data_IF_156488256576
#
_entry.id   IF_156488256576
#
_cell.length_a   1.000
_cell.length_b   1.000
_cell.length_c   1.000
_cell.angle_alpha   90.00
_cell.angle_beta   90.00
_cell.angle_gamma   90.00
#
_symmetry.space_group_name_H-M   'P 1'
#
loop_
_entity.id
_entity.type
_entity.pdbx_description
1 polymer ?
#
# COMPACT_ATOMS: atom_id res chain seq x y z
N UNK A 1 -34.27 -12.32 -48.22
CA UNK A 1 -33.50 -10.90 -47.79
C UNK A 1 -34.18 -10.64 -45.76
N UNK A 2 -34.33 -11.40 -45.34
CA UNK A 2 -34.04 -11.39 -43.67
C UNK A 2 -32.63 -11.98 -43.29
N UNK A 3 -32.00 -13.17 -43.89
CA UNK A 3 -30.44 -13.80 -43.64
C UNK A 3 -29.93 -12.36 -44.25
N UNK A 4 -29.72 -12.10 -44.95
CA UNK A 4 -28.45 -10.50 -45.39
C UNK A 4 -28.68 -9.96 -44.71
N UNK A 5 -29.87 -9.36 -43.65
CA UNK A 5 -30.38 -8.76 -43.05
C UNK A 5 -28.97 -8.89 -41.37
N UNK A 6 -29.51 -10.23 -40.99
CA UNK A 6 -28.73 -10.79 -39.84
C UNK A 6 -27.29 -10.93 -40.04
N UNK A 7 -27.06 -11.43 -41.33
CA UNK A 7 -25.51 -11.17 -41.35
C UNK A 7 -24.36 -10.16 -41.29
N UNK A 8 -25.32 -9.17 -42.11
CA UNK A 8 -24.75 -7.46 -41.85
C UNK A 8 -24.67 -7.33 -40.54
N UNK A 9 -25.75 -7.43 -39.45
CA UNK A 9 -25.77 -7.09 -38.09
C UNK A 9 -24.64 -7.62 -37.21
N UNK A 10 -24.27 -9.00 -37.86
CA UNK A 10 -23.27 -10.12 -36.87
C UNK A 10 -21.92 -9.31 -37.34
N UNK A 11 -21.55 -9.00 -38.91
CA UNK A 11 -20.39 -8.73 -39.25
C UNK A 11 -20.00 -6.80 -38.73
N UNK A 12 -20.92 -6.31 -39.02
CA UNK A 12 -21.05 -4.79 -37.86
C UNK A 12 -20.91 -5.27 -36.43
N UNK A 13 -20.76 -5.86 -35.49
CA UNK A 13 -21.08 -5.90 -34.60
C UNK A 13 -19.81 -6.83 -34.36
N UNK A 14 -19.01 -7.69 -35.44
CA UNK A 14 -17.92 -8.24 -34.55
C UNK A 14 -16.72 -6.81 -35.42
N UNK A 15 -16.71 -6.27 -36.52
CA UNK A 15 -16.48 -4.98 -36.88
C UNK A 15 -16.03 -4.01 -35.81
N UNK A 16 -17.18 -3.64 -35.33
CA UNK A 16 -17.24 -2.98 -33.82
C UNK A 16 -16.58 -3.48 -32.74
N UNK A 17 -16.76 -4.34 -32.46
CA UNK A 17 -16.07 -5.39 -31.28
C UNK A 17 -14.52 -5.23 -31.07
N UNK A 18 -13.80 -5.34 -32.66
CA UNK A 18 -12.35 -5.73 -33.20
C UNK A 18 -12.13 -3.99 -33.31
N UNK A 19 -12.59 -3.01 -33.46
CA UNK A 19 -12.40 -1.91 -33.75
C UNK A 19 -11.82 -1.14 -32.21
N UNK A 20 -12.69 -1.64 -31.70
CA UNK A 20 -12.85 -1.12 -29.63
C UNK A 20 -11.56 -2.18 -29.36
N UNK A 21 -11.00 -3.12 -29.85
CA UNK A 21 -9.92 -3.88 -29.36
C UNK A 21 -8.84 -2.97 -30.04
N UNK A 22 -8.64 -2.58 -31.03
CA UNK A 22 -7.58 -1.97 -31.91
C UNK A 22 -7.43 -0.68 -31.16
N UNK A 23 -8.15 -0.32 -30.71
CA UNK A 23 -8.08 1.38 -30.21
C UNK A 23 -8.30 1.71 -28.86
N UNK A 24 -8.02 0.24 -27.88
CA UNK A 24 -7.63 0.44 -26.63
C UNK A 24 -6.63 1.15 -25.89
N UNK A 25 -6.83 1.93 -24.91
CA UNK A 25 -6.01 2.69 -24.66
C UNK A 25 -5.04 1.56 -24.02
N UNK A 26 -3.54 1.65 -24.22
CA UNK A 26 -2.43 0.70 -23.83
C UNK A 26 -2.61 0.38 -22.09
N UNK A 27 -2.81 1.52 -21.61
CA UNK A 27 -2.80 1.41 -20.04
C UNK A 27 -3.92 0.64 -19.28
N UNK A 28 -5.10 0.83 -20.37
CA UNK A 28 -6.45 -0.06 -19.93
C UNK A 28 -6.39 -1.72 -20.28
N UNK A 29 -5.75 -1.60 -21.41
CA UNK A 29 -5.46 -3.27 -21.63
C UNK A 29 -4.52 -4.06 -20.66
N UNK A 30 -3.80 -3.68 -20.49
CA UNK A 30 -2.38 -3.40 -19.14
C UNK A 30 -3.58 -4.17 -17.93
N UNK A 31 -4.44 -2.64 -17.38
CA UNK A 31 -5.17 -2.76 -16.25
C UNK A 31 -5.96 -3.87 -16.51
N UNK A 32 -7.13 -4.20 -17.57
CA UNK A 32 -7.66 -5.73 -17.90
C UNK A 32 -7.09 -6.81 -17.60
N UNK A 33 -5.63 -6.50 -18.36
CA UNK A 33 -5.38 -7.68 -17.97
C UNK A 33 -4.64 -8.36 -16.73
N UNK A 34 -4.05 -7.71 -15.79
CA UNK A 34 -3.79 -7.73 -14.73
C UNK A 34 -4.83 -8.52 -13.86
N UNK A 35 -6.60 -7.48 -14.07
CA UNK A 35 -7.37 -8.06 -13.14
C UNK A 35 -7.62 -9.05 -13.65
N UNK A 36 -7.74 -9.47 -14.91
CA UNK A 36 -7.97 -10.54 -15.59
C UNK A 36 -7.00 -12.15 -15.13
N UNK A 37 -5.75 -11.60 -14.93
CA UNK A 37 -4.68 -12.60 -14.03
C UNK A 37 -5.06 -12.52 -12.79
N UNK A 38 -5.19 -11.74 -11.92
CA UNK A 38 -6.06 -11.78 -10.38
C UNK A 38 -7.36 -12.58 -9.73
N UNK A 39 -7.94 -12.76 -11.15
CA UNK A 39 -9.60 -13.65 -11.09
C UNK A 39 -9.13 -14.67 -11.24
N UNK A 40 -8.38 -15.38 -12.98
CA UNK A 40 -8.45 -16.44 -12.85
C UNK A 40 -7.20 -17.26 -11.64
N UNK A 41 -6.52 -16.69 -11.40
CA UNK A 41 -5.17 -17.23 -10.58
C UNK A 41 -5.53 -17.26 -8.66
N UNK A 42 -6.22 -18.43 -8.75
CA UNK A 42 -6.13 -18.14 -7.23
C UNK A 42 -5.15 -19.09 -6.29
N UNK A 43 -3.91 -18.86 -7.34
CA UNK A 43 -2.78 -19.52 -6.67
C UNK A 43 -2.11 -17.83 -5.99
N UNK A 44 -2.52 -17.16 -5.47
CA UNK A 44 -2.06 -15.79 -4.72
C UNK A 44 -1.68 -16.46 -3.00
N UNK A 45 -1.80 -17.72 -2.64
CA UNK A 45 -1.01 -18.74 -1.63
C UNK A 45 0.68 -19.16 -2.06
N UNK A 46 0.62 -19.21 -3.58
CA UNK A 46 2.20 -19.19 -3.43
C UNK A 46 2.61 -17.48 -3.86
N UNK A 47 3.69 -17.77 -3.10
CA UNK A 47 4.66 -16.16 -3.36
C UNK A 47 4.98 -16.45 -4.36
N UNK A 48 4.58 -16.27 -5.54
CA UNK A 48 5.34 -16.11 -6.70
C UNK A 48 6.83 -15.14 -7.10
N UNK A 49 6.48 -13.89 -6.29
CA UNK A 49 7.35 -12.61 -5.85
C UNK A 49 8.26 -13.27 -4.50
N UNK A 50 8.17 -14.39 -4.10
CA UNK A 50 9.06 -14.56 -2.73
C UNK A 50 10.07 -13.62 -2.89
N UNK A 51 10.67 -12.89 -2.35
CA UNK A 51 12.22 -12.41 -2.31
C UNK A 51 12.61 -13.26 -1.94
N UNK A 52 14.20 -13.49 -2.94
CA UNK A 52 14.94 -14.76 -3.03
C UNK A 52 15.48 -14.57 -1.34
N UNK A 53 15.02 -14.24 -0.57
CA UNK A 53 15.28 -14.40 0.86
C UNK A 53 14.75 -15.71 1.57
N UNK A 54 15.44 -17.07 1.82
CA UNK A 54 14.81 -17.52 2.59
C UNK A 54 14.20 -17.70 3.83
N UNK A 55 12.91 -18.05 4.62
CA UNK A 55 12.58 -17.86 5.43
C UNK A 55 14.13 -18.07 6.78
N UNK A 56 14.93 -17.48 7.34
CA UNK A 56 16.14 -17.16 8.18
C UNK A 56 15.52 -17.13 9.40
N UNK A 57 14.98 -18.26 10.42
CA UNK A 57 15.11 -18.40 11.99
C UNK A 57 16.50 -17.86 12.08
N UNK A 58 17.08 -17.25 12.71
CA UNK A 58 18.38 -16.13 13.29
C UNK A 58 17.99 -16.62 14.60
N UNK A 59 18.90 -17.53 15.37
CA UNK A 59 19.11 -17.83 16.56
C UNK A 59 20.04 -16.33 17.00
N UNK A 60 19.80 -15.94 17.92
CA UNK A 60 20.52 -14.99 18.45
C UNK A 60 21.31 -15.50 19.61
N UNK A 61 22.17 -15.39 20.18
CA UNK A 61 23.36 -15.79 21.26
C UNK A 61 22.37 -15.57 22.67
N UNK A 62 21.45 -15.11 22.75
CA UNK A 62 20.85 -14.26 24.25
C UNK A 62 19.38 -14.34 23.99
N UNK A 63 18.82 -15.76 23.12
CA UNK A 63 17.70 -16.04 22.82
C UNK A 63 16.98 -16.27 21.12
N UNK A 64 16.20 -17.26 20.96
CA UNK A 64 15.48 -17.88 19.84
C UNK A 64 13.98 -16.16 19.60
N UNK A 65 14.94 -15.45 18.26
CA UNK A 65 14.37 -14.01 17.92
C UNK A 65 13.87 -14.99 16.89
N UNK A 66 12.75 -15.31 16.36
CA UNK A 66 12.27 -15.97 15.01
C UNK A 66 12.16 -14.67 14.44
N UNK A 67 13.02 -14.59 13.14
CA UNK A 67 12.39 -13.24 12.03
C UNK A 67 11.10 -13.48 11.31
N UNK A 68 10.42 -12.54 11.90
CA UNK A 68 8.95 -12.40 11.09
C UNK A 68 9.06 -11.85 9.84
N UNK A 69 8.72 -13.16 9.24
CA UNK A 69 8.66 -12.50 7.69
C UNK A 69 7.49 -11.69 7.70
N UNK A 70 7.15 -10.54 6.76
CA UNK A 70 6.22 -9.85 6.80
C UNK A 70 5.28 -10.84 6.17
N UNK A 71 5.12 -11.32 5.16
CA UNK A 71 4.51 -11.83 3.94
C UNK A 71 3.40 -13.08 4.99
N UNK A 72 4.35 -13.51 6.09
CA UNK A 72 3.47 -14.66 7.01
C UNK A 72 2.49 -13.63 7.85
N UNK A 73 3.10 -12.26 8.21
CA UNK A 73 2.33 -11.22 9.36
C UNK A 73 0.74 -11.22 8.45
N UNK A 74 0.85 -10.89 7.13
CA UNK A 74 0.17 -10.03 6.41
C UNK A 74 -1.23 -10.63 6.83
N UNK A 75 -2.35 -9.94 6.66
CA UNK A 75 -3.79 -10.27 6.31
C UNK A 75 -3.55 -11.55 5.06
N UNK A 76 -4.97 -12.84 5.53
CA UNK A 76 -4.65 -12.99 3.90
C UNK A 76 -5.96 -12.56 2.98
N UNK A 77 -5.88 -12.75 1.72
CA UNK A 77 -6.86 -11.78 1.02
C UNK A 77 -8.38 -12.20 0.94
N UNK A 78 -9.48 -11.53 1.10
CA UNK A 78 -10.36 -12.00 1.40
C UNK A 78 -11.37 -11.79 0.57
N UNK A 79 -12.41 -11.80 0.15
CA UNK A 79 -14.00 -11.47 -0.79
C UNK A 79 -13.52 -9.88 -1.11
N UNK A 80 -13.53 -9.23 -1.92
CA UNK A 80 -14.09 -7.86 -1.65
C UNK A 80 -14.90 -7.10 -1.34
N UNK A 81 -14.75 -5.94 -0.55
CA UNK A 81 -15.77 -5.08 -0.18
C UNK A 81 -16.42 -4.30 -1.00
N UNK A 82 -17.54 -3.43 -0.57
CA UNK A 82 -18.22 -2.35 -1.45
C UNK A 82 -17.06 -1.10 -1.53
N UNK A 83 -17.32 -0.69 -2.17
CA UNK A 83 -16.65 0.46 -2.78
C UNK A 83 -17.26 1.57 -1.70
N UNK A 84 -18.42 1.63 -1.25
CA UNK A 84 -18.94 2.64 -0.18
C UNK A 84 -18.34 2.19 1.18
N UNK A 85 -17.59 1.24 1.03
CA UNK A 85 -17.13 0.96 2.77
C UNK A 85 -16.19 2.30 2.89
N UNK A 86 -14.66 2.26 1.90
CA UNK A 86 -14.07 2.87 1.65
C UNK A 86 -14.62 5.02 2.36
N UNK A 87 -15.67 5.14 2.49
CA UNK A 87 -16.60 5.98 2.61
C UNK A 87 -16.21 6.43 4.48
N UNK A 88 -15.85 5.56 4.96
CA UNK A 88 -15.97 5.68 6.39
C UNK A 88 -14.29 5.29 6.62
N UNK A 89 -13.79 5.17 6.26
CA UNK A 89 -11.84 4.93 6.51
C UNK A 89 -11.33 6.31 6.34
N UNK A 90 -9.93 6.27 6.57
CA UNK A 90 -9.00 7.27 6.99
C UNK A 90 -7.88 6.93 6.41
N UNK A 91 -7.24 7.54 4.84
CA UNK A 91 -5.98 6.47 4.86
C UNK A 91 -4.90 7.84 5.58
N UNK A 92 -4.03 7.36 6.40
CA UNK A 92 -2.89 8.02 6.48
C UNK A 92 -1.56 7.83 6.44
N UNK A 93 -0.69 8.76 5.73
CA UNK A 93 0.31 9.00 4.39
C UNK A 93 0.98 10.36 4.05
N UNK A 94 2.17 9.66 3.40
CA UNK A 94 2.74 10.80 3.19
C UNK A 94 2.19 10.98 1.39
N UNK A 95 3.39 11.15 0.52
CA UNK A 95 3.16 11.94 -0.73
C UNK A 95 2.34 11.26 -1.35
N UNK A 96 2.87 9.47 -1.17
CA UNK A 96 1.71 8.24 -2.24
C UNK A 96 0.59 8.27 -1.61
N UNK A 97 0.24 8.42 -0.44
CA UNK A 97 -1.10 8.36 -0.55
C UNK A 97 -1.76 9.56 -0.63
N UNK A 98 -0.76 11.11 -0.65
CA UNK A 98 -1.87 12.01 -1.12
C UNK A 98 -1.91 12.17 -2.60
N UNK A 99 -1.01 11.41 -3.32
CA UNK A 99 -1.26 10.86 -5.01
C UNK A 99 -2.78 10.20 -4.80
N UNK A 100 -2.33 8.89 -3.88
CA UNK A 100 -4.09 8.17 -3.77
C UNK A 100 -5.47 9.65 -3.93
N UNK A 101 -5.25 10.51 -2.59
CA UNK A 101 -5.81 11.35 -3.22
C UNK A 101 -6.50 12.19 -4.31
N UNK A 102 -5.09 13.01 -4.43
CA UNK A 102 -5.60 13.71 -5.95
C UNK A 102 -5.91 12.96 -7.06
N UNK A 103 -5.10 11.81 -7.69
CA UNK A 103 -5.73 11.13 -8.13
C UNK A 103 -6.72 10.39 -8.00
N UNK A 104 -7.85 10.04 -9.33
CA UNK A 104 -9.15 9.26 -8.70
C UNK A 104 -8.89 7.69 -8.45
N UNK A 105 -8.23 7.35 -8.02
CA UNK A 105 -8.33 6.06 -7.15
C UNK A 105 -9.97 4.81 -7.51
N UNK A 106 -10.86 6.00 -7.09
CA UNK A 106 -12.42 5.10 -7.14
C UNK A 106 -12.75 4.68 -5.78
N UNK A 107 -11.81 5.35 -4.67
CA UNK A 107 -12.33 5.28 -3.67
C UNK A 107 -13.10 6.34 -3.53
N UNK A 108 -14.66 6.13 -3.38
CA UNK A 108 -15.97 7.58 -3.10
C UNK A 108 -16.05 7.79 -1.59
N UNK A 109 -15.47 8.85 -1.29
CA UNK A 109 -15.77 9.63 0.44
C UNK A 109 -14.69 8.96 0.90
N UNK A 110 -14.05 8.39 0.53
CA UNK A 110 -12.92 8.37 1.41
C UNK A 110 -12.10 9.18 2.33
N UNK A 111 -11.47 9.05 3.31
CA UNK A 111 -10.53 10.29 3.91
C UNK A 111 -9.90 10.41 4.07
N UNK A 112 -8.77 11.49 4.11
CA UNK A 112 -7.34 11.31 4.06
C UNK A 112 -6.59 12.47 5.61
N UNK A 113 -5.53 12.32 5.44
CA UNK A 113 -4.47 12.75 6.36
C UNK A 113 -3.50 12.57 5.84
N UNK A 114 -3.32 12.92 4.45
CA UNK A 114 -1.98 12.70 3.38
C UNK A 114 -1.33 14.28 3.22
N UNK A 115 0.24 13.84 3.91
CA UNK A 115 0.98 15.23 4.01
C UNK A 115 2.78 14.86 3.26
N UNK A 116 2.87 15.78 2.36
CA UNK A 116 4.10 15.72 1.34
C UNK A 116 4.97 15.74 2.50
N UNK A 117 5.86 14.86 2.94
CA UNK A 117 7.42 14.42 3.15
C UNK A 117 7.13 14.36 4.33
N UNK A 118 6.21 13.64 4.87
CA UNK A 118 5.60 13.11 6.52
C UNK A 118 5.99 12.01 6.69
N UNK A 119 6.88 11.63 8.09
CA UNK A 119 7.47 10.64 8.70
C UNK A 119 6.19 10.19 9.86
N UNK A 120 6.65 9.00 10.56
CA UNK A 120 5.74 8.43 11.87
C UNK A 120 6.23 9.38 12.88
N UNK A 121 7.65 10.17 12.85
CA UNK A 121 7.77 11.32 13.87
C UNK A 121 6.90 12.46 13.56
N UNK A 122 6.75 12.99 11.96
CA UNK A 122 5.64 14.11 12.62
C UNK A 122 4.53 14.01 13.11
N UNK A 123 4.20 12.97 12.90
CA UNK A 123 2.78 12.77 13.94
C UNK A 123 2.75 12.87 15.11
N UNK A 124 3.87 11.80 15.92
CA UNK A 124 4.06 12.16 17.26
C UNK A 124 4.35 13.34 18.09
N UNK A 125 4.92 13.73 17.50
CA UNK A 125 5.65 15.73 17.84
C UNK A 125 4.53 16.22 17.30
N UNK A 126 3.48 15.87 16.89
CA UNK A 126 2.24 17.05 16.79
C UNK A 126 2.66 18.09 15.67
N UNK A 127 3.47 18.22 14.57
CA UNK A 127 4.36 18.72 14.06
C UNK A 127 3.05 19.19 12.71
N UNK A 128 2.87 20.44 12.72
CA UNK A 128 1.38 20.84 11.56
C UNK A 128 2.18 20.99 10.21
N UNK A 129 1.27 19.73 9.64
CA UNK A 129 1.56 19.66 8.09
C UNK A 129 0.31 20.05 7.14
N UNK A 130 1.01 20.53 5.75
CA UNK A 130 -0.12 20.74 5.06
C UNK A 130 -0.48 20.26 4.02
N UNK A 131 -1.71 20.30 3.84
CA UNK A 131 -2.52 19.42 2.87
C UNK A 131 -2.36 19.24 1.22
N UNK A 132 -2.82 18.51 0.64
CA UNK A 132 -2.57 18.96 -1.18
C UNK A 132 -3.29 20.81 -1.76
N UNK A 133 -4.53 20.97 -0.57
CA UNK A 133 -4.89 22.19 -0.58
C UNK A 133 -4.18 23.26 -0.06
N UNK A 134 -3.44 22.90 0.57
CA UNK A 134 -2.25 23.95 1.26
C UNK A 134 -3.09 24.81 3.00
N UNK A 135 -3.64 23.65 3.47
CA UNK A 135 -4.49 24.13 4.45
C UNK A 135 -3.51 22.93 5.34
N UNK A 136 -2.83 23.92 6.57
CA UNK A 136 -2.12 23.05 7.72
C UNK A 136 -3.14 22.61 8.83
N UNK A 137 -2.19 21.57 9.40
CA UNK A 137 -3.24 20.56 10.39
C UNK A 137 -2.12 19.57 10.94
N UNK A 138 -2.58 19.42 12.31
CA UNK A 138 -1.95 18.71 12.70
C UNK A 138 -2.53 17.07 12.67
N UNK A 139 -1.53 16.21 12.01
CA UNK A 139 -2.10 15.52 11.42
C UNK A 139 -3.37 14.27 12.34
N UNK A 140 -2.92 13.79 14.08
CA UNK A 140 -3.25 13.23 14.68
C UNK A 140 -4.61 13.93 15.24
N UNK A 141 -4.99 15.45 15.25
CA UNK A 141 -5.85 15.73 15.46
C UNK A 141 -7.68 15.67 14.34
N UNK A 142 -6.55 15.91 12.93
CA UNK A 142 -7.44 15.96 11.59
C UNK A 142 -7.76 14.45 11.96
N UNK A 143 -7.27 13.45 11.73
CA UNK A 143 -7.26 11.63 12.18
C UNK A 143 -8.88 11.72 13.18
N UNK A 144 -8.11 12.12 14.44
CA UNK A 144 -9.50 11.91 15.38
C UNK A 144 -10.77 12.75 15.34
N UNK A 145 -10.59 14.02 14.27
CA UNK A 145 -12.08 14.49 14.31
C UNK A 145 -12.93 13.67 12.93
N UNK A 146 -11.66 13.08 11.99
CA UNK A 146 -12.79 12.17 11.32
C UNK A 146 -13.66 11.01 11.97
N UNK A 147 -13.12 10.54 12.94
CA UNK A 147 -13.81 9.72 13.46
C UNK A 147 -13.72 8.52 12.93
N UNK A 148 -13.11 7.91 11.89
CA UNK A 148 -13.30 6.55 11.14
C UNK A 148 -13.54 5.06 11.94
N UNK A 149 -13.91 4.66 10.48
CA UNK A 149 -14.79 2.71 11.09
C UNK A 149 -13.01 1.91 11.13
N UNK A 150 -12.17 2.33 10.53
CA UNK A 150 -10.58 1.72 10.02
C UNK A 150 -9.72 2.76 9.87
N UNK A 151 -8.48 3.07 10.16
CA UNK A 151 -7.55 3.44 9.39
C UNK A 151 -6.37 2.77 8.91
N UNK A 152 -5.84 3.44 7.61
CA UNK A 152 -4.87 2.41 6.67
C UNK A 152 -3.50 3.68 6.48
N UNK A 153 -3.05 2.95 7.37
CA UNK A 153 -1.12 4.05 7.57
C UNK A 153 -0.23 3.24 6.20
N UNK A 154 0.51 3.96 5.75
CA UNK A 154 1.35 3.88 4.12
C UNK A 154 2.27 5.09 5.02
N UNK A 155 3.16 4.56 5.43
CA UNK A 155 4.61 6.09 6.08
C UNK A 155 5.89 5.15 6.07
N UNK A 156 6.98 5.47 5.61
CA UNK A 156 8.35 4.91 5.50
C UNK A 156 9.39 5.83 4.48
N UNK A 157 8.55 6.21 3.29
CA UNK A 157 9.75 6.15 1.99
C UNK A 157 10.74 7.28 2.36
N UNK A 158 10.01 8.60 2.73
CA UNK A 158 10.34 9.70 3.21
C UNK A 158 11.66 9.89 4.51
N UNK A 159 11.66 8.76 4.75
CA UNK A 159 12.73 8.85 5.98
C UNK A 159 13.27 7.65 6.18
N UNK A 160 13.57 6.30 5.21
CA UNK A 160 14.30 5.33 5.08
C UNK A 160 15.39 5.52 3.87
N UNK A 161 15.18 6.82 3.26
CA UNK A 161 15.71 7.17 1.58
C UNK A 161 17.57 6.89 2.14
N UNK A 162 17.69 7.13 3.61
CA UNK A 162 19.74 7.27 3.80
C UNK A 162 19.61 5.89 4.26
N UNK A 163 21.15 5.13 4.27
CA UNK A 163 21.45 3.93 4.48
C UNK A 163 22.03 4.11 5.78
N UNK A 164 21.13 4.88 7.13
CA UNK A 164 20.93 4.43 8.11
C UNK A 164 20.47 3.99 8.98
N UNK A 165 21.01 3.81 10.42
CA UNK A 165 19.90 3.17 11.46
C UNK A 165 18.34 3.69 11.05
N UNK A 166 17.51 2.52 10.90
CA UNK A 166 15.81 3.19 11.05
C UNK A 166 15.27 2.25 12.18
N UNK A 167 16.37 2.47 13.42
CA UNK A 167 15.60 2.11 14.86
C UNK A 167 14.95 3.37 15.46
N UNK A 168 15.04 4.03 15.25
CA UNK A 168 13.85 5.82 15.29
C UNK A 168 13.17 5.98 14.49
N UNK A 169 12.96 5.21 13.35
CA UNK A 169 11.29 5.14 12.50
C UNK A 169 10.61 3.98 13.03
N UNK A 170 11.43 2.68 13.67
CA UNK A 170 10.33 1.83 14.15
C UNK A 170 9.88 2.78 15.48
N UNK A 171 10.58 3.22 16.54
CA UNK A 171 10.21 4.06 17.64
C UNK A 171 9.49 4.53 17.45
N UNK A 172 9.84 5.60 16.03
CA UNK A 172 8.25 6.51 16.03
C UNK A 172 7.17 5.87 15.77
N UNK A 173 7.25 4.92 14.74
CA UNK A 173 5.89 3.54 13.89
C UNK A 173 5.20 3.23 15.70
N UNK A 174 6.14 3.19 16.91
CA UNK A 174 5.15 1.72 18.20
C UNK A 174 4.27 3.65 18.62
N UNK A 175 4.97 4.55 18.67
CA UNK A 175 4.37 5.94 19.53
C UNK A 175 3.56 5.78 18.81
N UNK A 176 3.52 6.22 17.60
CA UNK A 176 2.35 6.19 16.79
C UNK A 176 1.29 5.52 16.87
N UNK A 177 1.28 4.67 16.38
CA UNK A 177 0.52 3.65 16.94
C UNK A 177 -0.34 3.39 18.01
N UNK A 178 0.42 3.89 19.33
CA UNK A 178 0.14 3.86 20.64
C UNK A 178 -0.92 5.36 20.72
N UNK A 179 -0.40 6.04 20.25
CA UNK A 179 -1.32 7.73 20.23
C UNK A 179 -2.30 7.81 19.54
N UNK A 180 -2.78 6.75 18.68
CA UNK A 180 -3.54 6.64 17.59
C UNK A 180 -4.47 5.20 17.82
N UNK A 181 -4.31 4.58 18.51
CA UNK A 181 -5.38 3.75 19.40
C UNK A 181 -6.00 3.72 20.48
N UNK A 182 -5.15 5.04 21.32
CA UNK A 182 -5.55 5.81 22.13
C UNK A 182 -6.43 6.87 22.04
N UNK A 183 -6.23 7.28 20.71
CA UNK A 183 -7.06 8.39 20.76
C UNK A 183 -8.57 7.96 19.80
N UNK A 184 -7.75 6.49 19.21
CA UNK A 184 -9.74 6.11 18.53
C UNK A 184 -9.97 4.78 19.26
N UNK A 185 -10.41 4.28 20.28
CA UNK A 185 -10.06 3.09 20.88
C UNK A 185 -11.44 2.35 19.69
N UNK A 186 -10.76 0.99 19.89
CA UNK A 186 -11.99 -0.12 18.94
C UNK A 186 -11.18 0.06 17.66
N UNK A 187 -11.16 1.22 16.99
CA UNK A 187 -10.84 1.60 15.61
C UNK A 187 -9.73 0.78 15.20
N UNK A 188 -10.04 -0.30 14.21
CA UNK A 188 -9.17 -1.06 13.71
C UNK A 188 -8.06 -0.45 12.94
N UNK A 189 -6.58 -0.70 13.21
CA UNK A 189 -5.34 0.08 12.58
C UNK A 189 -4.92 -1.04 11.39
N UNK A 190 -4.76 -0.78 10.32
CA UNK A 190 -3.95 -1.56 9.31
C UNK A 190 -2.97 -0.94 8.64
N UNK A 191 -1.80 -1.02 9.22
CA UNK A 191 -0.12 -1.13 8.70
C UNK A 191 0.03 -1.23 7.89
N UNK A 192 0.41 -0.28 6.59
CA UNK A 192 0.73 -1.19 5.31
C UNK A 192 2.27 -1.22 4.68
N UNK A 193 2.78 -2.56 4.76
CA UNK A 193 4.31 -2.63 4.13
C UNK A 193 4.73 -1.13 3.34
N UNK A 194 6.25 -0.82 3.65
CA UNK A 194 6.59 0.21 2.66
C UNK A 194 6.77 -0.77 1.15
N UNK A 195 6.65 0.26 0.40
CA UNK A 195 6.36 -0.38 -1.01
C UNK A 195 7.51 -0.59 -1.53
N UNK A 196 8.25 -1.39 -2.48
CA UNK A 196 9.47 -1.50 -3.38
C UNK A 196 9.53 -0.30 -3.91
N UNK A 197 10.62 -0.07 -4.74
CA UNK A 197 11.22 1.18 -5.39
C UNK A 197 11.73 0.68 -6.45
N UNK A 198 11.84 0.88 -7.60
CA UNK A 198 12.73 0.96 -8.59
C UNK A 198 14.09 1.56 -8.16
N UNK A 199 15.35 0.60 -8.36
CA UNK A 199 16.53 1.21 -7.87
C UNK A 199 17.04 2.16 -8.54
N UNK A 200 16.85 2.49 -10.05
CA UNK A 200 17.18 3.61 -11.00
C UNK A 200 15.99 4.86 -10.39
N UNK A 201 15.27 4.50 -9.91
CA UNK A 201 14.34 5.89 -9.01
C UNK A 201 15.15 6.05 -8.16
N UNK A 202 15.69 5.19 -6.95
CA UNK A 202 16.27 5.66 -5.37
C UNK A 202 17.95 6.28 -5.85
N UNK A 203 18.46 5.36 -6.67
CA UNK A 203 20.00 6.20 -7.44
C UNK A 203 19.49 7.77 -7.95
N UNK A 204 18.89 7.70 -9.18
CA UNK A 204 18.33 9.27 -9.16
C UNK A 204 18.36 10.02 -7.85
N UNK A 205 17.70 9.74 -7.06
CA UNK A 205 17.37 10.30 -6.09
C UNK A 205 18.51 10.50 -4.81
N UNK A 206 19.42 9.96 -4.74
CA UNK A 206 20.01 9.34 -3.85
C UNK A 206 19.20 9.01 -2.72
N UNK A 207 18.78 7.55 -3.10
CA UNK A 207 18.19 7.84 -1.99
C UNK A 207 18.11 5.98 -2.05
N UNK A 208 19.66 5.89 -1.11
CA UNK A 208 20.41 4.32 -1.54
C UNK A 208 19.83 3.17 -0.24
N UNK A 209 18.99 4.41 0.78
CA UNK A 209 18.02 3.34 1.54
C UNK A 209 16.47 2.64 1.28
N UNK A 210 16.83 2.93 -0.10
CA UNK A 210 15.52 2.38 -0.62
C UNK A 210 15.51 1.09 -1.37
N UNK A 211 16.59 0.31 -0.85
CA UNK A 211 16.76 -0.74 -1.62
C UNK A 211 15.71 -1.98 -1.01
N UNK A 212 15.75 -2.68 -2.00
CA UNK A 212 15.03 -4.01 -1.82
C UNK A 212 15.30 -4.79 -0.54
N UNK A 213 16.36 -5.43 -0.45
CA UNK A 213 17.24 -5.85 1.30
C UNK A 213 16.75 -5.33 2.19
N UNK A 214 16.83 -4.77 2.31
CA UNK A 214 17.01 -3.29 3.61
C UNK A 214 15.17 -2.89 3.91
N UNK A 215 14.27 -2.98 2.51
CA UNK A 215 12.87 -2.79 2.48
C UNK A 215 12.47 -3.95 3.12
N UNK A 216 12.34 -4.98 2.64
CA UNK A 216 12.06 -5.79 3.28
C UNK A 216 11.93 -6.63 4.55
N UNK A 217 13.67 -6.38 5.25
CA UNK A 217 14.12 -6.43 6.69
C UNK A 217 13.07 -5.19 7.60
N UNK A 218 13.16 -3.96 6.31
CA UNK A 218 12.24 -2.93 7.24
C UNK A 218 10.58 -3.35 7.25
N UNK A 219 10.10 -4.17 6.21
CA UNK A 219 8.89 -4.67 6.25
C UNK A 219 8.76 -6.05 7.31
N UNK A 220 9.78 -6.50 7.82
CA UNK A 220 9.56 -7.88 8.34
C UNK A 220 9.71 -7.36 10.17
N UNK A 221 10.37 -6.24 10.79
CA UNK A 221 10.34 -5.43 11.66
C UNK A 221 9.03 -4.75 11.81
N UNK A 222 8.94 -4.03 10.86
CA UNK A 222 7.15 -3.26 10.88
C UNK A 222 6.19 -3.83 11.04
N UNK A 223 5.94 -5.28 10.03
CA UNK A 223 4.68 -6.29 10.88
C UNK A 223 5.02 -6.91 12.27
N UNK A 224 6.10 -6.81 12.90
CA UNK A 224 6.54 -7.33 14.22
C UNK A 224 5.69 -6.40 14.90
N UNK A 225 6.20 -5.08 14.72
CA UNK A 225 5.61 -3.77 15.55
C UNK A 225 4.04 -3.66 15.44
N UNK A 226 3.09 -3.99 13.84
CA UNK A 226 2.04 -3.49 13.96
C UNK A 226 1.10 -4.69 14.45
N UNK A 227 1.66 -6.46 14.91
CA UNK A 227 1.43 -7.41 15.57
C UNK A 227 1.27 -7.16 17.34
N UNK A 228 2.76 -6.23 17.97
CA UNK A 228 2.40 -6.11 19.26
C UNK A 228 2.01 -4.75 19.15
N UNK A 229 1.32 -4.15 18.73
CA UNK A 229 0.55 -3.21 18.97
C UNK A 229 -1.02 -3.53 18.56
N UNK A 230 -1.56 -4.73 18.48
CA UNK A 230 -2.51 -5.08 17.94
C UNK A 230 -3.27 -4.64 16.56
N UNK A 231 -2.81 -4.07 15.88
CA UNK A 231 -2.90 -3.76 14.61
C UNK A 231 -2.90 -4.88 13.42
N UNK A 232 -3.18 -4.51 12.65
CA UNK A 232 -2.91 -5.67 10.97
C UNK A 232 -1.76 -5.01 10.67
N UNK A 233 -1.21 -6.03 9.55
CA UNK A 233 -0.47 -6.02 8.21
C UNK A 233 -1.36 -6.26 7.31
N UNK A 234 -0.85 -5.48 6.00
CA UNK A 234 -0.65 -5.33 4.90
C UNK A 234 0.11 -5.29 4.14
N UNK A 235 0.37 -6.45 2.95
CA UNK A 235 1.35 -7.08 2.52
C UNK A 235 1.07 -6.11 0.98
N UNK A 236 1.34 -5.10 0.81
CA UNK A 236 1.54 -3.67 -0.22
C UNK A 236 2.42 -4.36 -1.38
N UNK A 237 3.48 -4.80 -0.75
CA UNK A 237 4.60 -5.46 -1.64
C UNK A 237 4.66 -5.98 -3.07
N UNK A 238 3.70 -7.32 -2.68
CA UNK A 238 3.33 -8.37 -3.84
C UNK A 238 2.33 -7.64 -4.57
N UNK A 239 1.33 -6.61 -4.25
CA UNK A 239 0.75 -5.96 -5.27
C UNK A 239 0.87 -5.29 -5.87
N UNK A 240 2.09 -4.76 -5.57
CA UNK A 240 2.58 -3.70 -6.09
C UNK A 240 4.42 -3.89 -7.11
N UNK A 241 4.58 -4.81 -6.66
CA UNK A 241 5.98 -5.64 -7.16
C UNK A 241 5.56 -6.07 -8.25
N UNK A 242 6.70 -5.59 -9.95
CA UNK A 242 6.02 -5.87 -10.99
C UNK A 242 7.43 -7.15 -10.69
N UNK A 243 7.70 -8.23 -11.88
CA UNK A 243 8.65 -9.20 -12.33
C UNK A 243 9.17 -9.52 -11.60
N UNK A 244 10.01 -8.24 -11.43
CA UNK A 244 11.07 -8.08 -11.07
C UNK A 244 11.02 -7.65 -9.61
N UNK A 245 10.52 -7.65 -8.80
CA UNK A 245 9.98 -7.26 -7.27
C UNK A 245 10.32 -5.47 -6.93
N UNK A 246 9.95 -4.81 -8.14
CA UNK A 246 10.34 -2.90 -7.83
C UNK A 246 8.94 -3.01 -8.60
N UNK A 247 8.60 -1.77 -7.74
CA UNK A 247 7.67 -0.77 -8.62
C UNK A 247 7.75 -0.44 -9.99
#
# INVERSE_FOLDING_TARGET
MAAGLLFLLVLLGAVSVMWKRLHRDPAQTRQDTILQEITEDNTWNTLQYAPTRPLTVQTLSTGTTTALDFRMAALPRTAPVEKSWFSQVSFVGDSLTQGMQMYDTGLPGAMFCAYRGVGPNAIVNGTSCKRADGVAEVPLDALTAQQPKAVYLLLGTNVLGTDSDYTSFLTYYRLMLDMITQALPGTPVYVQSVTPVRPEVAAKKGHEGLNRDRLCRINDELAAVALEKNCYFLNLWEVLADENGDL
#
